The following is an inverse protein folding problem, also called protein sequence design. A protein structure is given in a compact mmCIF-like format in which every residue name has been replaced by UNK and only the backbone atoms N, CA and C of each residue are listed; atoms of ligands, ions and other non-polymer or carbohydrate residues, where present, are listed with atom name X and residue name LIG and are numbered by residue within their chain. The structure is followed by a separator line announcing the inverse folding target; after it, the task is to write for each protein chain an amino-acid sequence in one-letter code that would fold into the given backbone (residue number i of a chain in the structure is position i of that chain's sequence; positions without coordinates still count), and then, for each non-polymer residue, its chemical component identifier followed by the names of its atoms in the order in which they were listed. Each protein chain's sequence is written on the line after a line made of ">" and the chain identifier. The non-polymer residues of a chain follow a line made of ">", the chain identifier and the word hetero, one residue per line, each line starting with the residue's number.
data_IF_630690722793
#
_entry.id   IF_630690722793
#
_cell.length_a   1.000
_cell.length_b   1.000
_cell.length_c   1.000
_cell.angle_alpha   90.00
_cell.angle_beta   90.00
_cell.angle_gamma   90.00
#
_symmetry.space_group_name_H-M   'P 1'
#
loop_
_entity.id
_entity.type
_entity.pdbx_description
1 polymer ?
#
# COMPACT_ATOMS: atom_id res chain seq x y z
N UNK A 1 8.76 14.23 1.40
CA UNK A 1 10.01 13.80 0.61
C UNK A 1 9.52 12.50 0.03
N UNK A 2 9.35 12.07 -0.66
CA UNK A 2 9.77 10.66 -1.25
C UNK A 2 9.95 9.85 0.12
N UNK A 3 9.41 8.38 0.54
CA UNK A 3 9.76 7.27 1.68
C UNK A 3 11.14 7.26 1.00
N UNK A 4 12.34 6.32 1.44
CA UNK A 4 13.21 5.83 1.31
C UNK A 4 13.15 4.28 0.98
N UNK A 5 13.43 3.81 -0.04
CA UNK A 5 13.42 2.26 -0.92
C UNK A 5 13.74 1.34 1.33
N UNK A 6 14.29 1.47 1.80
CA UNK A 6 15.30 1.50 3.13
C UNK A 6 13.61 1.01 3.96
N UNK A 7 13.13 2.01 3.79
CA UNK A 7 12.10 2.24 4.80
C UNK A 7 10.90 1.50 4.52
N UNK A 8 10.52 0.84 3.33
CA UNK A 8 9.33 -0.35 3.14
C UNK A 8 9.93 -1.37 3.68
N UNK A 9 8.78 -1.56 4.49
CA UNK A 9 8.50 -3.00 5.02
C UNK A 9 7.81 -3.96 5.04
N UNK A 10 7.82 -4.70 5.41
CA UNK A 10 6.63 -6.49 5.34
C UNK A 10 5.97 -5.86 6.48
N UNK A 11 4.87 -5.75 6.35
CA UNK A 11 3.65 -5.70 7.54
C UNK A 11 3.62 -4.39 8.33
N UNK A 12 4.48 -3.05 7.34
CA UNK A 12 4.04 -2.03 7.39
C UNK A 12 2.93 -1.35 6.36
N UNK A 13 2.31 -0.19 6.68
CA UNK A 13 1.32 0.63 6.35
C UNK A 13 1.56 1.55 5.73
N UNK A 14 0.92 1.87 4.31
CA UNK A 14 1.39 3.25 3.89
C UNK A 14 0.56 3.73 2.87
N UNK A 15 0.77 5.07 2.71
CA UNK A 15 -0.26 5.91 1.49
C UNK A 15 0.46 6.55 0.55
N UNK A 16 -0.50 6.59 -0.20
CA UNK A 16 0.37 7.84 -1.63
C UNK A 16 -0.13 8.77 -1.29
N UNK A 17 0.67 10.04 -2.17
CA UNK A 17 0.17 11.39 -2.43
C UNK A 17 -1.93 11.62 -2.95
N UNK A 18 -2.36 12.19 -2.40
CA UNK A 18 -3.84 12.42 -2.99
C UNK A 18 -4.36 13.30 -1.77
N UNK A 19 -4.47 13.15 -0.82
CA UNK A 19 -5.20 13.85 0.26
C UNK A 19 -6.03 12.71 0.95
N UNK A 20 -6.95 12.97 1.95
CA UNK A 20 -7.77 11.48 2.83
C UNK A 20 -8.59 10.63 1.96
N UNK A 21 -9.05 11.75 0.62
CA UNK A 21 -10.14 11.05 -0.14
C UNK A 21 -9.59 10.88 -1.40
N UNK A 22 -8.28 11.12 -1.93
CA UNK A 22 -7.39 10.47 -3.13
C UNK A 22 -6.03 9.27 -2.90
N UNK A 23 -5.65 9.18 -1.68
CA UNK A 23 -4.90 8.62 -1.40
C UNK A 23 -5.29 7.52 -1.09
N UNK A 24 -4.60 6.50 -2.16
CA UNK A 24 -4.14 5.06 -2.06
C UNK A 24 -3.88 4.82 -0.52
N UNK A 25 -4.11 3.37 -0.49
CA UNK A 25 -3.59 3.00 0.90
C UNK A 25 -3.16 1.50 0.63
N UNK A 26 -2.28 0.84 1.63
CA UNK A 26 -1.42 -0.46 1.37
C UNK A 26 -0.83 -0.59 2.13
N UNK A 27 -0.82 -1.97 2.53
CA UNK A 27 -0.21 -3.41 3.19
C UNK A 27 0.64 -3.95 2.30
N UNK A 28 2.10 -3.74 2.73
CA UNK A 28 3.28 -4.43 2.29
C UNK A 28 3.02 -6.31 2.74
N UNK A 29 2.97 -6.86 2.07
CA UNK A 29 2.99 -8.57 2.55
C UNK A 29 4.19 -9.28 2.50
N UNK A 30 4.71 -8.59 1.35
CA UNK A 30 5.92 -9.60 0.80
C UNK A 30 7.35 -8.72 -0.22
N UNK A 31 8.31 -8.52 0.18
CA UNK A 31 9.54 -7.54 -0.39
C UNK A 31 10.46 -9.24 -0.78
N UNK A 32 10.44 -9.58 -2.19
CA UNK A 32 11.52 -10.23 -2.89
C UNK A 32 12.26 -9.95 -3.71
N UNK A 33 13.44 -9.53 -3.70
CA UNK A 33 14.96 -9.32 -4.95
C UNK A 33 14.46 -7.34 -5.12
N UNK A 34 13.68 -6.66 -3.82
CA UNK A 34 13.39 -5.44 -4.57
C UNK A 34 11.87 -5.47 -5.26
N UNK A 35 10.96 -6.43 -5.49
CA UNK A 35 9.52 -6.44 -6.19
C UNK A 35 8.68 -6.87 -4.69
N UNK A 36 7.36 -5.65 -4.78
CA UNK A 36 6.86 -5.69 -3.47
C UNK A 36 5.59 -6.09 -3.76
N UNK A 37 4.99 -7.18 -3.31
CA UNK A 37 3.99 -7.25 -3.39
C UNK A 37 2.70 -6.85 -2.06
N UNK A 38 1.85 -6.29 -2.46
CA UNK A 38 1.03 -5.39 -1.37
C UNK A 38 -0.29 -5.32 -1.76
N UNK A 39 -1.52 -5.37 -0.54
CA UNK A 39 -2.76 -5.86 -0.48
C UNK A 39 -3.13 -4.00 -0.53
N UNK A 40 -3.87 -3.38 -1.37
CA UNK A 40 -4.71 -2.09 -1.59
C UNK A 40 -6.10 -2.30 -0.78
N UNK A 41 -6.41 -1.78 0.09
CA UNK A 41 -7.74 -1.18 0.75
C UNK A 41 -8.17 0.08 -0.20
N UNK A 42 -7.75 0.87 -0.91
CA UNK A 42 -9.00 1.63 -1.76
C UNK A 42 -9.78 0.91 -2.45
N UNK A 43 -10.86 1.50 -2.14
CA UNK A 43 -11.92 0.97 -2.59
C UNK A 43 -12.84 0.91 -3.95
N UNK A 44 -11.67 1.89 -4.74
CA UNK A 44 -12.01 3.04 -5.93
C UNK A 44 -10.93 1.84 -6.90
N UNK A 45 -11.05 0.92 -7.28
CA UNK A 45 -10.37 0.12 -8.48
C UNK A 45 -9.75 1.06 -9.88
N UNK A 46 -10.43 1.50 -10.17
CA UNK A 46 -9.68 2.60 -11.49
C UNK A 46 -8.86 3.67 -10.80
N UNK A 47 -8.60 3.68 -9.13
CA UNK A 47 -7.83 4.64 -8.54
C UNK A 47 -6.33 4.15 -8.26
N UNK A 48 -6.26 2.70 -8.69
CA UNK A 48 -5.34 1.94 -8.22
C UNK A 48 -3.80 2.64 -9.22
N UNK A 49 -3.33 3.24 -8.96
CA UNK A 49 -1.66 3.72 -9.64
C UNK A 49 -0.94 2.74 -9.80
N UNK A 50 -0.52 1.98 -9.50
CA UNK A 50 0.28 0.73 -9.15
C UNK A 50 -0.73 -0.91 -9.17
N UNK A 51 0.28 -1.83 -10.18
CA UNK A 51 0.26 -2.94 -10.07
C UNK A 51 0.69 -3.83 -9.04
N UNK A 52 -0.01 -4.53 -8.48
CA UNK A 52 -0.14 -5.31 -7.74
C UNK A 52 1.75 -6.11 -7.07
N UNK A 53 2.36 -6.48 -8.08
CA UNK A 53 3.09 -6.51 -8.28
C UNK A 53 4.29 -5.36 -8.75
N UNK A 54 4.94 -4.73 -7.84
CA UNK A 54 5.92 -3.48 -8.28
C UNK A 54 7.25 -3.45 -8.08
N UNK A 55 7.93 -2.40 -8.38
CA UNK A 55 9.49 -2.36 -7.92
C UNK A 55 9.56 -1.37 -6.66
N UNK A 56 10.23 -1.85 -5.37
CA UNK A 56 10.49 -0.91 -4.34
C UNK A 56 10.57 0.27 -4.54
N UNK A 57 11.43 0.57 -5.60
CA UNK A 57 11.69 2.03 -6.28
C UNK A 57 10.60 2.80 -6.85
N UNK A 58 9.82 1.92 -7.77
CA UNK A 58 8.58 2.66 -8.19
C UNK A 58 7.29 2.87 -7.39
N UNK A 59 7.25 2.40 -6.05
CA UNK A 59 6.58 2.17 -5.04
C UNK A 59 7.10 3.30 -3.53
N UNK A 60 8.19 3.29 -4.03
CA UNK A 60 9.07 4.51 -2.90
C UNK A 60 8.70 6.14 -3.58
N UNK A 61 8.53 6.46 -4.79
CA UNK A 61 8.26 7.24 -5.66
C UNK A 61 6.71 7.83 -4.78
N UNK A 62 5.81 6.53 -4.67
CA UNK A 62 4.47 7.14 -5.04
C UNK A 62 4.19 7.21 -3.32
N UNK A 63 4.60 6.44 -2.47
CA UNK A 63 4.58 6.59 -1.02
C UNK A 63 4.77 7.95 -1.04
N UNK A 64 3.60 8.28 0.36
CA UNK A 64 4.15 9.65 0.82
C UNK A 64 4.45 9.58 2.63
N UNK A 65 3.70 8.45 2.98
CA UNK A 65 4.17 8.25 4.54
C UNK A 65 3.26 6.98 4.85
N UNK A 66 4.43 6.31 6.16
CA UNK A 66 4.12 5.08 6.81
C UNK A 66 2.24 5.83 7.33
N UNK A 67 1.32 4.50 7.92
CA UNK A 67 -0.12 4.72 8.61
C UNK A 67 0.02 3.69 9.21
N UNK A 68 -0.78 3.98 10.05
CA UNK A 68 -1.17 2.69 11.08
C UNK A 68 -2.37 1.55 10.09
N UNK A 69 -1.83 0.40 9.91
CA UNK A 69 -2.51 -0.86 9.30
C UNK A 69 -3.77 -1.19 10.06
N UNK A 70 -5.00 -0.85 9.67
CA UNK A 70 -5.92 -1.41 9.41
C UNK A 70 -6.34 -2.55 10.80
N UNK A 71 -7.29 -2.23 11.46
CA UNK A 71 -7.36 -3.20 12.49
C UNK A 71 -7.87 -4.60 11.83
N UNK A 72 -7.21 -5.44 11.35
CA UNK A 72 -7.36 -7.22 10.65
C UNK A 72 -8.17 -8.04 11.59
N UNK A 73 -8.53 -7.58 12.76
CA UNK A 73 -9.67 -8.40 13.69
C UNK A 73 -10.87 -9.14 12.71
N UNK A 74 -11.00 -9.78 13.35
CA UNK A 74 -12.19 -10.86 12.22
C UNK A 74 -13.39 -10.46 12.63
N UNK A 75 -13.62 -9.92 13.56
CA UNK A 75 -15.10 -8.83 13.67
C UNK A 75 -15.25 -7.22 13.43
N UNK A 76 -14.12 -7.10 12.67
CA UNK A 76 -14.54 -5.51 12.14
C UNK A 76 -14.30 -6.02 10.26
N UNK A 77 -15.41 -5.72 9.96
CA UNK A 77 -15.46 -5.57 8.21
C UNK A 77 -14.06 -4.71 8.08
N UNK A 78 -13.39 -4.97 7.56
CA UNK A 78 -11.57 -4.41 6.48
C UNK A 78 -12.95 -4.39 4.85
N UNK A 79 -13.33 -3.24 4.12
CA UNK A 79 -13.12 -2.86 3.32
C UNK A 79 -11.99 -3.22 2.52
N UNK A 80 -11.97 -4.31 2.01
CA UNK A 80 -10.37 -4.76 1.17
C UNK A 80 -10.98 -5.05 -0.75
N UNK A 81 -10.28 -4.25 -1.30
CA UNK A 81 -10.48 -4.67 -2.59
C UNK A 81 -10.17 -5.84 -2.94
N UNK A 82 -10.52 -6.90 -2.93
CA UNK A 82 -10.07 -8.37 -3.71
C UNK A 82 -9.86 -8.08 -5.11
N UNK A 83 -8.56 -7.93 -5.68
CA UNK A 83 -8.64 -8.41 -7.42
C UNK A 83 -8.94 -9.53 -7.73
N UNK A 84 -9.20 -10.58 -7.28
CA UNK A 84 -9.68 -12.04 -7.08
C UNK A 84 -10.93 -12.43 -8.64
#
# INVERSE_FOLDING_TARGET
>A
MPIKEEDIQVGKCYRSRGGAENSEKYTIINIVRGIVTYQSWTTDPYRLSLRTNTGIKALAEVIFKEIPCPDRSPEKKIDYFDPS
#
